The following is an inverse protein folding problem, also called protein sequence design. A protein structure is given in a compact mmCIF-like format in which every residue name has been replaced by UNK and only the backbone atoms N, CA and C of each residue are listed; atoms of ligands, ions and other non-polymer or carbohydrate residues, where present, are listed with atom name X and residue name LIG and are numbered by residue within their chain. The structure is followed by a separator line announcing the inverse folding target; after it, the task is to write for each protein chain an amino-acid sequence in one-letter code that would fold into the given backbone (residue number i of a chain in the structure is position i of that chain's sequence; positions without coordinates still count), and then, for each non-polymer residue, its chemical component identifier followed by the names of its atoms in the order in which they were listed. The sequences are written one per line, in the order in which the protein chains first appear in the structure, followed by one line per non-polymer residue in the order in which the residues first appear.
data_IF_087653819551
#
_entry.id   IF_087653819551
#
_cell.length_a   1.000
_cell.length_b   1.000
_cell.length_c   1.000
_cell.angle_alpha   90.00
_cell.angle_beta   90.00
_cell.angle_gamma   90.00
#
_symmetry.space_group_name_H-M   'P 1'
#
loop_
_entity.id
_entity.type
_entity.pdbx_description
1 polymer ?
#
# COMPACT_ATOMS: atom_id res chain seq x y z
N UNK A 1 31.71 -20.61 -4.17
CA UNK A 1 31.67 -19.93 -2.81
C UNK A 1 30.49 -18.85 -2.78
N UNK A 2 29.66 -18.81 -2.37
CA UNK A 2 28.18 -18.42 -1.73
C UNK A 2 28.98 -16.76 -1.93
N UNK A 3 28.25 -16.07 -3.15
CA UNK A 3 28.76 -14.79 -3.38
C UNK A 3 27.09 -14.16 -3.23
N UNK A 4 27.15 -13.93 -1.96
CA UNK A 4 26.23 -12.87 -1.12
C UNK A 4 26.77 -11.68 -0.73
N UNK A 5 25.48 -10.18 -0.69
CA UNK A 5 26.00 -9.27 -0.34
C UNK A 5 25.16 -8.85 0.48
N UNK A 6 25.20 -8.65 1.71
CA UNK A 6 24.34 -8.19 2.55
C UNK A 6 24.22 -6.10 2.79
N UNK A 7 22.81 -5.98 2.22
CA UNK A 7 22.71 -4.10 2.31
C UNK A 7 22.14 -4.14 3.56
N UNK A 8 22.38 -3.34 4.37
CA UNK A 8 21.80 -2.96 5.17
C UNK A 8 20.68 -1.41 5.03
N UNK A 9 20.54 -1.39 4.31
CA UNK A 9 19.48 -0.52 3.65
C UNK A 9 18.56 -0.95 3.14
N UNK A 10 18.89 -1.75 2.11
CA UNK A 10 18.07 -2.72 1.48
C UNK A 10 16.92 -3.36 2.44
N UNK A 11 17.92 -3.90 3.54
CA UNK A 11 16.92 -4.97 4.63
C UNK A 11 15.91 -3.85 5.12
N UNK A 12 16.68 -3.34 6.04
CA UNK A 12 15.97 -2.26 6.70
C UNK A 12 15.00 -1.47 5.85
N UNK A 13 14.57 -1.03 4.39
CA UNK A 13 13.54 -0.95 3.63
C UNK A 13 12.39 -2.41 3.92
N UNK A 14 13.17 -2.96 3.33
CA UNK A 14 12.00 -4.21 3.54
C UNK A 14 11.87 -4.65 4.64
N UNK A 15 11.68 -4.49 5.62
CA UNK A 15 11.02 -4.26 7.34
C UNK A 15 10.51 -3.63 7.50
N UNK A 16 10.73 -2.68 6.88
CA UNK A 16 9.58 -1.13 6.93
C UNK A 16 8.58 -1.27 6.11
N UNK A 17 9.27 -2.20 4.98
CA UNK A 17 7.64 -2.11 4.10
C UNK A 17 6.89 -3.39 3.98
N UNK A 18 7.27 -4.28 5.26
CA UNK A 18 6.53 -5.20 5.76
C UNK A 18 6.23 -4.86 7.12
N UNK A 19 6.34 -3.77 7.85
CA UNK A 19 6.07 -3.85 9.47
C UNK A 19 4.51 -3.46 9.22
N UNK A 20 4.14 -3.89 10.33
CA UNK A 20 2.47 -3.24 10.95
C UNK A 20 2.49 -1.65 11.22
N UNK A 21 3.64 -1.15 11.07
CA UNK A 21 3.37 0.68 11.37
C UNK A 21 3.68 0.76 10.36
N UNK A 22 4.15 0.50 8.82
CA UNK A 22 4.12 0.66 7.48
C UNK A 22 3.02 0.39 6.87
N UNK A 23 1.76 -0.60 7.39
CA UNK A 23 0.87 -1.06 6.71
C UNK A 23 -0.34 0.02 7.53
N UNK A 24 -0.11 0.24 8.98
CA UNK A 24 -1.07 1.12 9.84
C UNK A 24 -0.77 2.47 9.01
N UNK A 25 0.28 3.15 8.37
CA UNK A 25 0.30 4.09 7.51
C UNK A 25 -0.28 4.67 6.55
N UNK A 26 -0.48 3.32 5.81
CA UNK A 26 -1.11 3.05 4.55
C UNK A 26 -2.19 3.21 4.67
N UNK A 27 -3.41 2.47 5.50
CA UNK A 27 -4.70 2.07 6.18
C UNK A 27 -5.08 3.45 7.12
N UNK A 28 -4.64 4.18 7.40
CA UNK A 28 -4.47 5.61 7.76
C UNK A 28 -4.69 6.53 6.83
N UNK A 29 -4.20 6.79 5.90
CA UNK A 29 -4.11 7.10 4.61
C UNK A 29 -5.26 7.10 3.62
N UNK A 30 -5.77 6.02 3.79
CA UNK A 30 -6.53 5.09 3.32
C UNK A 30 -7.96 5.82 3.91
N UNK A 31 -8.25 5.33 5.32
CA UNK A 31 -9.17 6.10 5.66
C UNK A 31 -9.52 7.48 6.08
N UNK A 32 -8.10 8.46 5.60
CA UNK A 32 -8.56 9.96 5.73
C UNK A 32 -9.16 9.80 4.47
N UNK A 33 -8.57 9.48 3.04
CA UNK A 33 -9.32 9.78 1.93
C UNK A 33 -10.38 9.58 1.47
N UNK A 34 -11.26 8.05 1.89
CA UNK A 34 -12.17 7.66 2.32
C UNK A 34 -13.41 9.11 3.51
N UNK A 35 -12.90 9.22 4.43
CA UNK A 35 -13.51 10.59 5.04
C UNK A 35 -13.59 11.93 4.44
N UNK A 36 -12.68 12.07 3.75
CA UNK A 36 -12.43 13.19 2.69
C UNK A 36 -13.56 13.50 1.53
N UNK A 37 -13.89 12.32 0.99
CA UNK A 37 -15.09 11.73 0.17
C UNK A 37 -16.27 11.52 1.10
N UNK A 38 -16.29 11.04 1.71
CA UNK A 38 -17.63 11.06 2.91
C UNK A 38 -17.80 12.51 2.77
N UNK A 39 -17.59 13.49 3.30
CA UNK A 39 -17.57 14.34 3.70
C UNK A 39 -18.05 15.31 2.15
N UNK A 40 -17.14 15.09 1.28
CA UNK A 40 -17.78 15.79 0.07
C UNK A 40 -18.68 15.35 0.04
N UNK A 41 -19.26 14.48 -0.15
CA UNK A 41 -21.02 14.23 -0.45
C UNK A 41 -21.76 14.74 0.67
N UNK A 42 -21.59 14.85 1.77
CA UNK A 42 -22.43 15.37 2.60
C UNK A 42 -22.70 16.77 2.46
N UNK A 43 -21.54 17.10 2.12
CA UNK A 43 -21.66 18.84 1.55
C UNK A 43 -22.84 18.84 0.09
N UNK A 44 -22.42 18.26 -0.96
CA UNK A 44 -22.85 18.03 -1.67
C UNK A 44 -24.36 17.55 -2.19
N UNK A 45 -24.69 17.23 -1.20
CA UNK A 45 -26.48 16.85 -0.79
C UNK A 45 -27.21 17.61 -0.06
N UNK A 46 -26.28 18.54 0.47
CA UNK A 46 -27.05 19.50 1.03
C UNK A 46 -27.21 20.74 0.28
N UNK A 47 -26.83 21.21 -0.62
CA UNK A 47 -26.71 21.99 -1.80
C UNK A 47 -26.51 21.59 -2.47
N UNK A 48 -27.92 20.59 -3.05
CA UNK A 48 -28.37 20.19 -4.40
C UNK A 48 -29.23 21.06 -5.51
N UNK A 49 -28.42 21.50 -6.52
CA UNK A 49 -29.25 21.71 -7.68
C UNK A 49 -30.63 21.60 -8.55
N UNK A 50 -31.43 22.24 -8.24
CA UNK A 50 -32.71 22.09 -8.72
C UNK A 50 -32.96 21.20 -9.67
N UNK A 51 -32.28 21.38 -10.82
CA UNK A 51 -32.11 20.26 -11.89
C UNK A 51 -31.19 19.06 -12.07
N UNK A 52 -30.91 18.89 -10.43
CA UNK A 52 -30.08 17.84 -10.55
C UNK A 52 -30.96 16.49 -10.87
N UNK A 53 -31.35 16.25 -10.18
CA UNK A 53 -32.26 14.50 -10.86
C UNK A 53 -32.27 14.69 -12.02
N UNK A 54 -32.48 15.47 -13.12
CA UNK A 54 -32.55 15.51 -14.95
C UNK A 54 -30.93 15.16 -15.36
N UNK A 55 -30.38 15.60 -14.77
CA UNK A 55 -28.73 15.17 -15.22
C UNK A 55 -28.80 13.15 -15.64
N UNK A 56 -27.84 13.51 -16.52
CA UNK A 56 -27.45 12.11 -16.56
C UNK A 56 -26.76 11.39 -15.09
N UNK A 57 -26.62 9.96 -14.84
CA UNK A 57 -26.89 9.24 -13.78
C UNK A 57 -25.44 9.42 -13.53
N UNK A 58 -23.83 9.55 -14.55
CA UNK A 58 -22.89 9.57 -14.29
C UNK A 58 -22.49 11.43 -13.90
N UNK A 59 -23.47 11.85 -13.81
CA UNK A 59 -23.36 13.25 -13.29
C UNK A 59 -23.78 13.41 -11.69
N UNK A 60 -24.72 12.50 -11.33
CA UNK A 60 -25.10 12.52 -9.99
C UNK A 60 -24.15 11.36 -9.15
N UNK A 61 -23.32 12.32 -8.40
CA UNK A 61 -22.46 11.91 -7.21
C UNK A 61 -22.99 10.87 -5.84
N UNK A 62 -24.35 11.32 -5.87
CA UNK A 62 -25.09 10.51 -4.26
C UNK A 62 -25.31 9.02 -5.04
N UNK A 63 -25.86 8.98 -6.28
CA UNK A 63 -25.92 7.76 -6.54
C UNK A 63 -24.61 7.48 -7.04
N UNK A 64 -23.67 7.58 -8.04
CA UNK A 64 -22.71 6.73 -8.22
C UNK A 64 -21.91 6.70 -7.11
N UNK A 65 -21.10 7.67 -6.36
CA UNK A 65 -20.51 7.88 -5.29
C UNK A 65 -20.81 7.29 -3.74
N UNK A 66 -21.93 7.77 -3.53
CA UNK A 66 -22.85 7.69 -2.47
C UNK A 66 -23.46 5.81 -2.11
N UNK A 67 -23.34 5.53 -3.38
CA UNK A 67 -24.32 4.08 -3.80
C UNK A 67 -23.29 2.95 -3.96
N UNK A 68 -21.98 3.19 -4.68
CA UNK A 68 -21.33 2.17 -5.59
C UNK A 68 -20.08 2.36 -4.78
N UNK A 69 -19.20 3.52 -5.19
CA UNK A 69 -18.08 3.68 -4.71
C UNK A 69 -17.65 3.66 -3.18
N UNK A 70 -18.78 4.73 -2.45
CA UNK A 70 -18.19 5.06 -1.25
C UNK A 70 -18.19 3.62 0.04
N UNK A 71 -19.60 2.92 -0.45
CA UNK A 71 -19.88 1.49 0.02
C UNK A 71 -18.54 0.44 -0.07
N UNK A 72 -18.44 0.18 -1.55
CA UNK A 72 -16.89 -0.36 -1.37
C UNK A 72 -15.44 0.36 -1.00
N UNK A 73 -15.42 1.46 -0.92
CA UNK A 73 -14.03 1.92 -0.03
C UNK A 73 -14.33 1.40 1.55
N UNK A 74 -15.50 1.58 1.66
CA UNK A 74 -15.70 0.90 3.21
C UNK A 74 -15.40 -0.40 3.54
N UNK A 75 -15.72 -1.13 2.88
CA UNK A 75 -15.30 -2.63 2.65
C UNK A 75 -13.65 -2.97 2.52
N UNK A 76 -13.58 -2.21 1.60
CA UNK A 76 -11.79 -1.57 1.21
C UNK A 76 -11.58 -1.41 2.65
N UNK A 77 -11.77 -0.87 3.16
CA UNK A 77 -11.45 0.13 4.90
C UNK A 77 -11.35 -1.24 6.20
N UNK A 78 -12.80 -1.97 5.91
CA UNK A 78 -13.21 -3.41 6.80
C UNK A 78 -11.73 -4.29 6.96
N UNK A 79 -11.37 -4.51 5.10
CA UNK A 79 -10.42 -5.62 5.05
C UNK A 79 -9.05 -5.17 5.58
N UNK A 80 -8.90 -3.89 5.20
CA UNK A 80 -7.61 -3.13 5.98
C UNK A 80 -7.37 -3.51 7.30
N UNK A 81 -8.45 -3.51 8.04
CA UNK A 81 -8.82 -3.17 9.39
C UNK A 81 -8.26 -4.59 9.86
N UNK A 82 -8.94 -5.82 9.37
CA UNK A 82 -8.46 -7.18 9.48
C UNK A 82 -7.31 -7.51 8.99
N UNK A 83 -6.69 -7.28 7.90
CA UNK A 83 -5.31 -7.11 7.63
C UNK A 83 -4.36 -6.66 8.71
N UNK A 84 -4.46 -5.46 9.44
CA UNK A 84 -3.84 -4.98 10.08
C UNK A 84 -3.71 -5.98 11.44
N UNK A 85 -4.45 -6.44 11.89
CA UNK A 85 -4.69 -7.08 13.05
C UNK A 85 -4.23 -8.43 12.74
N UNK A 86 -4.44 -9.10 11.82
CA UNK A 86 -3.52 -10.52 11.85
C UNK A 86 -1.80 -9.85 11.51
N UNK A 87 -1.57 -9.20 11.11
CA UNK A 87 -0.35 -8.15 10.61
C UNK A 87 0.42 -8.04 12.31
N UNK A 88 0.06 -7.59 13.08
CA UNK A 88 0.25 -7.62 14.12
C UNK A 88 0.01 -8.73 15.20
N UNK A 89 -0.99 -9.90 14.63
CA UNK A 89 -0.52 -11.39 15.52
C UNK A 89 0.59 -12.02 15.09
N UNK A 90 1.56 -11.11 14.01
CA UNK A 90 2.80 -11.59 13.49
C UNK A 90 2.31 -12.87 11.94
N UNK A 91 0.79 -12.16 11.33
CA UNK A 91 0.93 -13.07 10.01
C UNK A 91 1.53 -12.06 9.36
N UNK A 92 2.38 -12.56 8.53
CA UNK A 92 3.40 -11.51 7.15
C UNK A 92 2.67 -11.59 6.11
N UNK A 93 1.65 -13.02 5.65
CA UNK A 93 0.85 -12.90 4.57
C UNK A 93 0.03 -11.98 4.77
N UNK A 94 -0.65 -11.19 6.05
CA UNK A 94 -1.53 -10.31 5.96
C UNK A 94 -0.98 -8.85 4.95
N UNK A 95 0.04 -8.83 5.07
CA UNK A 95 0.75 -7.83 3.89
C UNK A 95 -0.39 -7.40 2.54
N UNK A 96 -0.80 -8.45 2.37
CA UNK A 96 -1.44 -8.73 0.97
C UNK A 96 -2.71 -8.39 1.09
N UNK A 97 -3.03 -8.18 1.83
CA UNK A 97 -4.64 -7.18 2.01
C UNK A 97 -4.21 -5.59 1.57
N UNK A 98 -2.86 -4.75 1.41
CA UNK A 98 -2.79 -3.66 1.02
C UNK A 98 -2.54 -3.66 -0.42
N UNK A 99 -2.93 -4.59 -0.91
CA UNK A 99 -2.94 -4.90 -2.85
C UNK A 99 -4.16 -4.42 -3.32
N UNK A 100 -5.62 -4.64 -2.33
CA UNK A 100 -6.93 -4.10 -2.84
C UNK A 100 -6.99 -2.16 -2.48
N UNK A 101 -6.07 -1.34 -1.92
CA UNK A 101 -6.04 -0.34 -2.12
C UNK A 101 -5.56 0.02 -3.37
N UNK A 102 -4.90 -0.71 -4.48
CA UNK A 102 -4.38 -0.41 -5.64
C UNK A 102 -6.00 -0.60 -6.40
N UNK A 103 -6.20 -1.56 -6.57
CA UNK A 103 -7.63 -2.14 -7.00
C UNK A 103 -9.07 -1.71 -7.06
N UNK A 104 -8.81 -0.94 -6.22
CA UNK A 104 -9.46 0.44 -5.74
C UNK A 104 -9.46 1.42 -6.60
N UNK A 105 -7.98 2.17 -6.32
CA UNK A 105 -7.69 3.15 -6.83
C UNK A 105 -7.68 3.50 -8.73
N UNK A 106 -7.81 2.37 -8.94
CA UNK A 106 -7.46 1.83 -10.44
C UNK A 106 -8.43 1.77 -11.27
N UNK A 107 -9.84 0.89 -10.62
CA UNK A 107 -11.19 0.89 -10.73
C UNK A 107 -11.60 2.28 -10.85
N UNK A 108 -11.54 3.44 -9.64
CA UNK A 108 -11.84 4.92 -9.47
C UNK A 108 -11.40 5.78 -10.66
N UNK A 109 -9.67 5.92 -11.07
CA UNK A 109 -9.39 6.65 -11.89
C UNK A 109 -9.90 6.70 -13.44
N UNK A 110 -10.73 5.31 -13.48
CA UNK A 110 -10.88 4.87 -14.80
C UNK A 110 -12.33 5.48 -15.23
N UNK A 111 -13.28 5.03 -14.23
CA UNK A 111 -14.70 5.08 -14.07
C UNK A 111 -15.34 6.48 -13.53
N UNK A 112 -14.42 7.20 -12.61
CA UNK A 112 -15.85 7.26 -11.64
C UNK A 112 -14.34 8.99 -11.52
N UNK A 113 -15.44 10.27 -11.83
CA UNK A 113 -15.16 12.09 -11.59
C UNK A 113 -14.70 12.26 -10.16
N UNK A 114 -14.08 13.00 -9.70
CA UNK A 114 -13.91 13.47 -8.38
C UNK A 114 -14.22 15.30 -8.48
N UNK A 115 -14.10 15.99 -9.81
CA UNK A 115 -14.61 17.16 -9.75
C UNK A 115 -15.79 17.66 -9.62
N UNK A 116 -16.72 16.62 -8.88
CA UNK A 116 -18.15 17.17 -8.40
C UNK A 116 -17.30 17.76 -6.58
N UNK A 117 -16.13 17.39 -5.96
CA UNK A 117 -15.86 17.79 -4.77
C UNK A 117 -15.66 19.00 -4.58
N UNK A 118 -16.16 19.73 -3.56
CA UNK A 118 -15.74 21.02 -3.52
C UNK A 118 -13.83 20.72 -3.17
N UNK A 119 -13.32 21.85 -3.39
CA UNK A 119 -11.61 22.51 -3.65
C UNK A 119 -10.89 21.16 -2.58
N UNK A 120 -11.20 22.18 -1.43
CA UNK A 120 -10.41 21.52 -0.28
C UNK A 120 -10.99 19.96 0.01
N UNK A 121 -11.89 19.52 0.24
CA UNK A 121 -12.44 17.94 -0.02
C UNK A 121 -11.14 17.61 -1.03
N UNK A 122 -11.02 18.19 -2.30
CA UNK A 122 -10.89 16.94 -3.33
C UNK A 122 -9.13 16.91 -3.48
N UNK A 123 -9.08 18.40 -2.67
CA UNK A 123 -7.21 18.21 -2.44
C UNK A 123 -6.83 17.42 -1.33
N UNK A 124 -7.54 17.22 0.41
CA UNK A 124 -7.49 16.39 0.85
C UNK A 124 -7.77 14.94 0.18
N UNK A 125 -8.62 14.29 -0.46
CA UNK A 125 -8.79 13.08 -0.95
C UNK A 125 -7.98 12.57 -2.16
N UNK A 126 -7.34 13.94 -2.73
CA UNK A 126 -5.69 13.44 -4.00
C UNK A 126 -4.72 13.40 -2.60
N UNK A 127 -4.33 14.23 -1.31
CA UNK A 127 -3.30 13.93 -0.87
C UNK A 127 -3.18 12.55 0.07
N UNK A 128 -4.59 12.35 0.21
CA UNK A 128 -4.32 10.93 1.53
C UNK A 128 -4.19 9.72 -0.20
N UNK A 129 -5.18 10.28 -0.63
CA UNK A 129 -4.95 8.69 -2.09
C UNK A 129 -3.85 8.97 -2.92
N UNK A 130 -2.77 9.42 -2.62
CA UNK A 130 -1.48 9.74 -2.97
C UNK A 130 -0.54 8.90 -2.07
N UNK A 131 -0.51 9.47 -0.58
CA UNK A 131 0.12 8.42 0.39
C UNK A 131 -0.04 7.21 0.49
N UNK A 132 -1.62 6.75 0.90
CA UNK A 132 -2.18 5.79 0.42
C UNK A 132 -1.56 4.21 -0.95
N UNK A 133 -1.31 5.52 -1.53
CA UNK A 133 -1.15 4.26 -3.21
C UNK A 133 0.40 3.95 -2.96
N UNK A 134 1.01 5.00 -2.61
CA UNK A 134 2.56 5.07 -2.48
C UNK A 134 2.65 4.13 -1.37
N UNK A 135 2.30 3.75 -0.09
CA UNK A 135 2.61 2.78 0.60
C UNK A 135 1.67 1.29 0.03
N UNK A 136 0.72 1.54 -0.51
CA UNK A 136 0.64 -0.23 -0.69
C UNK A 136 1.30 -0.13 -2.24
N UNK A 137 1.86 0.57 -3.22
CA UNK A 137 2.88 0.06 -3.92
C UNK A 137 4.14 -0.55 -3.54
N UNK A 138 4.75 -0.13 -2.78
CA UNK A 138 6.23 -0.62 -1.56
C UNK A 138 5.86 -1.64 -1.60
N UNK A 139 4.69 -1.99 -0.24
CA UNK A 139 4.46 -2.81 -0.03
C UNK A 139 4.00 -4.05 -0.85
N UNK A 140 3.30 -4.15 -1.99
CA UNK A 140 2.94 -4.94 -3.01
C UNK A 140 4.13 -5.51 -3.61
N UNK A 141 5.13 -4.64 -4.36
CA UNK A 141 6.73 -4.73 -4.61
C UNK A 141 7.06 -5.56 -3.32
N UNK A 142 7.43 -5.11 -2.19
CA UNK A 142 8.40 -6.16 -1.30
C UNK A 142 7.31 -7.86 -0.99
N UNK A 143 6.59 -7.59 -1.82
CA UNK A 143 5.93 -8.90 -1.22
C UNK A 143 5.13 -10.16 -2.47
N UNK A 144 5.48 -9.35 -3.44
CA UNK A 144 5.63 -10.33 -5.02
C UNK A 144 6.23 -10.39 -5.95
N UNK A 145 6.40 -8.84 -6.21
CA UNK A 145 7.63 -8.48 -7.49
C UNK A 145 8.74 -8.80 -7.16
N UNK A 146 9.15 -8.52 -6.30
CA UNK A 146 10.36 -8.20 -5.73
C UNK A 146 11.21 -6.99 -6.33
N UNK A 147 11.92 -6.65 -5.61
CA UNK A 147 12.79 -5.33 -6.00
C UNK A 147 13.98 -5.42 -6.95
N UNK A 148 14.37 -4.04 -7.82
CA UNK A 148 15.59 -4.41 -8.91
C UNK A 148 16.44 -4.40 -7.80
N UNK A 149 17.89 -4.84 -7.92
CA UNK A 149 19.20 -4.03 -6.95
C UNK A 149 19.40 -2.78 -7.63
N UNK A 150 19.51 -2.29 -6.52
CA UNK A 150 19.63 -0.77 -6.70
C UNK A 150 18.14 0.18 -6.04
N UNK A 151 16.84 -0.74 -6.17
CA UNK A 151 16.04 0.08 -6.21
C UNK A 151 15.58 0.42 -4.99
N UNK A 152 16.26 0.22 -3.82
CA UNK A 152 16.69 0.39 -2.50
C UNK A 152 17.75 1.27 -1.74
N UNK A 153 18.23 1.20 -2.61
CA UNK A 153 19.66 2.18 -2.24
C UNK A 153 19.85 3.38 -3.38
N UNK A 154 20.83 2.96 -4.37
CA UNK A 154 21.77 3.89 -4.71
C UNK A 154 20.59 4.71 -6.03
N UNK A 155 19.70 3.89 -6.14
CA UNK A 155 18.49 4.63 -7.36
C UNK A 155 17.42 5.13 -6.05
N UNK A 156 17.13 4.94 -4.70
CA UNK A 156 16.12 5.17 -3.96
C UNK A 156 15.97 6.87 -4.38
N UNK A 157 14.96 7.13 -4.70
CA UNK A 157 14.15 8.51 -4.34
C UNK A 157 13.03 8.88 -3.46
N UNK A 158 13.08 9.86 -3.04
CA UNK A 158 11.83 10.49 -2.01
C UNK A 158 10.98 10.65 -2.65
N UNK A 159 10.43 11.09 -3.77
CA UNK A 159 9.71 11.07 -4.75
C UNK A 159 9.11 9.87 -5.19
N UNK A 160 9.72 8.80 -5.57
CA UNK A 160 8.97 7.45 -5.54
C UNK A 160 8.62 6.49 -5.23
N UNK A 161 9.08 6.89 -3.39
CA UNK A 161 9.31 5.89 -2.34
C UNK A 161 8.85 6.16 -1.04
N UNK A 162 8.88 7.79 -0.90
CA UNK A 162 8.96 8.42 0.50
C UNK A 162 10.03 8.41 0.73
N UNK A 163 9.98 9.25 2.22
CA UNK A 163 11.23 9.75 3.01
C UNK A 163 11.82 8.58 3.23
N UNK A 164 13.16 8.62 2.92
CA UNK A 164 14.03 7.61 3.68
C UNK A 164 13.95 6.84 4.67
N UNK A 165 13.70 7.92 5.97
CA UNK A 165 14.12 8.09 7.08
C UNK A 165 14.88 6.78 7.96
N UNK A 166 16.57 7.14 7.31
CA UNK A 166 17.51 6.44 8.06
C UNK A 166 17.43 6.52 9.64
N UNK A 167 17.70 5.34 10.38
CA UNK A 167 18.65 5.18 11.81
C UNK A 167 19.46 5.88 11.59
N UNK A 168 19.58 6.30 13.28
CA UNK A 168 20.97 6.88 13.17
C UNK A 168 22.50 6.64 13.35
N UNK A 169 22.22 5.02 12.79
CA UNK A 169 22.73 4.14 12.49
C UNK A 169 22.55 2.80 11.40
N UNK A 170 22.97 2.27 10.46
CA UNK A 170 22.39 1.34 10.41
C UNK A 170 22.71 -0.03 10.49
N UNK A 171 21.05 -0.55 10.75
CA UNK A 171 21.14 -2.16 12.02
C UNK A 171 22.22 -3.28 11.07
N UNK A 172 22.62 -3.91 12.15
CA UNK A 172 24.16 -5.12 11.57
C UNK A 172 23.23 -6.36 11.36
N UNK A 173 22.90 -6.45 10.45
CA UNK A 173 22.92 -7.59 9.65
C UNK A 173 23.98 -8.86 9.49
N UNK A 174 23.30 -10.12 9.51
CA UNK A 174 23.47 -11.57 9.47
C UNK A 174 23.19 -12.99 9.02
N UNK A 175 23.35 -13.60 8.28
CA UNK A 175 22.54 -14.69 7.77
C UNK A 175 22.76 -15.61 8.82
N UNK A 176 21.53 -16.00 8.72
CA UNK A 176 21.24 -17.40 9.31
C UNK A 176 21.03 -18.51 8.52
N UNK A 177 21.85 -19.43 8.66
CA UNK A 177 22.33 -20.60 7.89
C UNK A 177 21.19 -21.48 8.38
N UNK A 178 20.40 -21.49 9.09
CA UNK A 178 19.04 -22.57 9.46
C UNK A 178 17.76 -22.27 8.23
N UNK A 179 18.35 -21.48 7.64
CA UNK A 179 17.11 -21.99 6.65
C UNK A 179 17.51 -21.33 4.88
N UNK A 180 17.10 -21.92 4.14
CA UNK A 180 17.64 -21.80 3.04
C UNK A 180 16.05 -22.56 2.24
N UNK A 181 16.15 -22.13 0.88
CA UNK A 181 14.98 -22.58 -0.34
C UNK A 181 15.39 -21.64 -1.74
N UNK A 182 15.45 -22.88 -2.24
CA UNK A 182 15.35 -23.44 -3.30
C UNK A 182 14.40 -22.50 -4.27
N UNK A 183 14.67 -22.39 -5.97
CA UNK A 183 13.42 -21.63 -6.95
C UNK A 183 12.40 -22.66 -6.80
N UNK A 184 11.08 -22.40 -6.50
CA UNK A 184 9.91 -22.74 -6.49
C UNK A 184 9.69 -24.11 -5.46
N UNK A 185 10.34 -23.78 -4.11
CA UNK A 185 10.23 -24.74 -2.70
C UNK A 185 9.32 -23.98 -2.13
N UNK A 186 8.79 -24.77 -1.37
CA UNK A 186 7.81 -23.88 -0.26
C UNK A 186 8.63 -23.55 0.77
N UNK A 187 8.07 -22.04 1.00
CA UNK A 187 9.05 -21.30 1.91
C UNK A 187 9.14 -22.26 3.40
N UNK A 188 9.90 -22.27 4.27
CA UNK A 188 9.69 -22.74 5.58
C UNK A 188 9.18 -21.98 6.44
N UNK A 189 9.54 -20.69 6.41
CA UNK A 189 9.12 -19.33 7.51
C UNK A 189 9.24 -18.44 6.56
N UNK A 190 8.40 -17.49 7.13
CA UNK A 190 8.40 -16.18 6.03
C UNK A 190 9.26 -15.32 7.16
N UNK A 191 9.98 -14.38 5.81
CA UNK A 191 11.24 -13.73 6.49
C UNK A 191 11.93 -13.30 5.51
N UNK A 192 12.93 -12.57 5.19
CA UNK A 192 13.79 -12.25 4.42
C UNK A 192 14.79 -12.72 4.22
N UNK A 193 14.92 -13.12 2.63
CA UNK A 193 15.60 -14.22 2.14
C UNK A 193 16.81 -13.83 1.36
N UNK A 194 18.27 -13.74 1.44
CA UNK A 194 19.26 -13.08 1.01
C UNK A 194 19.50 -13.90 -0.34
N UNK A 195 19.56 -14.08 -1.67
CA UNK A 195 19.74 -14.93 -2.63
C UNK A 195 21.61 -14.85 -2.48
N UNK A 196 21.86 -16.20 -3.30
CA UNK A 196 23.57 -16.31 -3.19
C UNK A 196 23.89 -15.53 -4.08
N UNK A 197 23.52 -14.65 -5.34
CA UNK A 197 23.96 -13.94 -6.27
C UNK A 197 23.99 -12.44 -5.66
N UNK A 198 25.21 -11.95 -6.05
CA UNK A 198 25.71 -10.71 -5.59
C UNK A 198 25.09 -9.49 -6.06
N UNK A 199 24.39 -9.96 -8.02
CA UNK A 199 23.71 -8.96 -8.48
C UNK A 199 21.97 -8.87 -8.51
N UNK A 200 21.29 -9.80 -7.06
CA UNK A 200 20.18 -9.55 -6.80
C UNK A 200 19.94 -9.01 -5.24
N UNK A 201 18.54 -8.55 -5.46
CA UNK A 201 18.23 -7.91 -3.97
C UNK A 201 17.63 -9.12 -3.11
N UNK A 202 17.77 -8.91 -1.63
CA UNK A 202 16.70 -9.30 -0.80
C UNK A 202 15.47 -9.48 -0.98
N UNK A 203 14.40 -10.65 -0.54
CA UNK A 203 13.37 -10.63 -0.83
C UNK A 203 12.70 -10.93 0.28
N UNK A 204 11.02 -10.63 0.43
CA UNK A 204 10.49 -11.27 1.61
C UNK A 204 9.32 -12.61 0.55
N UNK A 205 9.85 -13.47 1.38
CA UNK A 205 9.02 -14.53 1.19
C UNK A 205 8.03 -14.84 2.08
N UNK A 206 6.93 -15.39 1.17
CA UNK A 206 5.84 -15.34 2.94
C UNK A 206 5.54 -17.22 2.83
N UNK A 207 5.23 -17.74 4.13
CA UNK A 207 5.13 -18.73 3.75
C UNK A 207 4.03 -19.27 3.23
N UNK A 208 3.90 -20.69 3.02
CA UNK A 208 2.42 -20.80 1.99
C UNK A 208 1.47 -21.42 3.16
N UNK A 209 0.31 -21.00 2.52
CA UNK A 209 -0.74 -21.05 3.59
C UNK A 209 -0.96 -22.47 3.04
#
# INVERSE_FOLDING_TARGET
MNNYIIRPQEIYLLERYSSPAYFKEMRDAFANMLEAAEYALELFVNDLPFDYRTRPINRQPDIVWGERVLPNLRDTLDSLNVGYQELLKGDLAAIRYGGNVQSDFRAISTDYDIDWMPEQQQLDYEKWRREASLCAFNMKITSYFGWKIGSLTERYTTESRGPLNPPESWPIYRLSPKYSVELDEVVPVAGMYIPDRVDCSGIIKLDSA
#
